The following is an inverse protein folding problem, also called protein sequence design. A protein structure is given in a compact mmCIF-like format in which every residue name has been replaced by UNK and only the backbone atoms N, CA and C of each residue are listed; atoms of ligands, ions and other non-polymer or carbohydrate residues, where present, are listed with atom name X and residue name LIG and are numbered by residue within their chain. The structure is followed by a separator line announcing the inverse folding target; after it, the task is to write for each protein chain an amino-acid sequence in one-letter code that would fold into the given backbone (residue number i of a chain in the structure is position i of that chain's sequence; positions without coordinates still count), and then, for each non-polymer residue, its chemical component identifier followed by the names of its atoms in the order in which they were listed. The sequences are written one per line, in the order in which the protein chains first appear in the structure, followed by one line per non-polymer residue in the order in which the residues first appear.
data_IF_724890078172
#
_entry.id   IF_724890078172
#
_cell.length_a   1.000
_cell.length_b   1.000
_cell.length_c   1.000
_cell.angle_alpha   90.00
_cell.angle_beta   90.00
_cell.angle_gamma   90.00
#
_symmetry.space_group_name_H-M   'P 1'
#
loop_
_entity.id
_entity.type
_entity.pdbx_description
1 polymer ?
#
# COMPACT_ATOMS: atom_id res chain seq x y z
N UNK A 1 15.00 17.31 -4.40
CA UNK A 1 14.91 17.85 -2.84
C UNK A 1 13.61 17.08 -3.01
N UNK A 2 13.42 15.79 -2.38
CA UNK A 2 11.78 14.97 -2.65
C UNK A 2 10.70 16.25 -2.35
N UNK A 3 9.76 15.85 -3.57
CA UNK A 3 8.88 16.46 -2.79
C UNK A 3 7.55 15.78 -2.34
N UNK A 4 7.46 16.13 -0.80
CA UNK A 4 6.61 15.49 -0.01
C UNK A 4 5.45 15.55 -0.20
N UNK A 5 4.29 13.97 0.22
CA UNK A 5 2.78 14.20 -0.23
C UNK A 5 1.96 15.07 1.32
N UNK A 6 0.65 15.44 1.10
CA UNK A 6 -0.16 16.54 1.95
C UNK A 6 -0.49 15.13 2.76
N UNK A 7 -0.63 13.77 2.11
CA UNK A 7 -0.57 12.61 3.09
C UNK A 7 0.64 11.54 3.11
N UNK A 8 0.81 11.03 4.17
CA UNK A 8 1.58 9.77 4.06
C UNK A 8 1.61 9.11 5.20
N UNK A 9 0.72 8.16 5.09
CA UNK A 9 0.80 6.59 5.95
C UNK A 9 2.18 6.90 6.71
N UNK A 10 2.10 7.02 8.33
CA UNK A 10 3.03 5.30 8.59
C UNK A 10 2.17 4.48 9.26
N UNK A 11 3.42 3.27 8.72
CA UNK A 11 2.75 1.83 9.37
C UNK A 11 3.89 1.24 10.19
N UNK A 12 3.41 1.12 11.74
CA UNK A 12 3.88 0.31 12.15
C UNK A 12 4.10 -1.14 11.79
N UNK A 13 5.58 -1.66 11.94
CA UNK A 13 5.60 -3.10 11.43
C UNK A 13 6.06 -3.72 12.57
N UNK A 14 6.22 -5.24 12.48
CA UNK A 14 6.92 -5.88 13.50
C UNK A 14 8.33 -6.17 12.76
N UNK A 15 8.50 -5.96 11.69
CA UNK A 15 10.32 -6.55 11.00
C UNK A 15 10.35 -5.77 9.51
N UNK A 16 11.48 -5.01 10.09
CA UNK A 16 11.40 -3.94 8.93
C UNK A 16 11.86 -4.68 7.62
N UNK A 17 12.85 -5.72 7.52
CA UNK A 17 13.49 -6.12 6.41
C UNK A 17 12.58 -6.82 6.46
N UNK A 18 11.30 -7.69 6.63
CA UNK A 18 10.37 -8.56 5.86
C UNK A 18 9.50 -7.68 5.81
N UNK A 19 9.24 -6.54 5.69
CA UNK A 19 8.43 -5.28 5.17
C UNK A 19 8.82 -4.60 4.16
N UNK A 20 10.18 -4.28 4.41
CA UNK A 20 10.60 -3.82 3.05
C UNK A 20 11.26 -5.04 2.07
N UNK A 21 11.10 -6.10 1.84
CA UNK A 21 11.11 -7.18 0.98
C UNK A 21 9.97 -7.08 0.56
N UNK A 22 8.63 -7.01 1.29
CA UNK A 22 7.18 -6.72 0.18
C UNK A 22 7.27 -5.58 -0.04
N UNK A 23 6.78 -4.40 0.39
CA UNK A 23 6.89 -2.95 0.32
C UNK A 23 7.68 -2.58 -1.61
N UNK A 24 9.10 -3.03 -1.44
CA UNK A 24 10.06 -2.80 -2.21
C UNK A 24 10.05 -3.89 -3.59
N UNK A 25 10.48 -5.22 -2.74
CA UNK A 25 10.37 -6.15 -4.25
C UNK A 25 9.14 -6.83 -4.61
N UNK A 26 8.03 -6.64 -3.60
CA UNK A 26 7.06 -7.00 -4.12
C UNK A 26 6.18 -5.86 -4.85
N UNK A 27 5.79 -4.88 -4.52
CA UNK A 27 4.53 -3.59 -4.63
C UNK A 27 5.52 -3.16 -5.60
N UNK A 28 6.98 -2.49 -4.89
CA UNK A 28 8.05 -2.06 -6.22
C UNK A 28 8.17 -0.67 -5.92
N UNK A 29 8.11 -0.38 -4.52
CA UNK A 29 8.42 0.94 -4.09
C UNK A 29 9.74 1.14 -4.25
N UNK A 30 10.75 2.40 -4.07
CA UNK A 30 12.00 2.36 -3.25
C UNK A 30 11.98 3.16 -2.35
N UNK A 31 13.54 3.28 -2.06
CA UNK A 31 13.34 3.41 -0.67
C UNK A 31 14.12 5.01 -0.97
N UNK A 32 13.44 5.51 -0.18
CA UNK A 32 13.61 7.69 -0.36
C UNK A 32 14.38 7.42 0.39
N UNK A 33 14.68 7.19 1.38
CA UNK A 33 15.90 7.45 2.57
C UNK A 33 15.44 6.27 4.39
N UNK A 34 16.26 6.07 4.59
CA UNK A 34 16.04 5.24 5.90
C UNK A 34 17.15 5.51 6.70
N UNK A 35 16.61 5.02 8.05
CA UNK A 35 17.18 5.20 9.31
C UNK A 35 17.17 3.83 10.36
N UNK A 36 18.05 3.02 9.07
CA UNK A 36 17.94 1.30 10.70
C UNK A 36 18.25 1.26 11.60
N UNK A 37 19.22 2.21 12.24
CA UNK A 37 19.51 2.38 13.29
C UNK A 37 18.27 2.59 14.36
N UNK A 38 17.27 3.13 13.49
CA UNK A 38 15.94 3.80 14.15
C UNK A 38 14.89 2.93 13.89
N UNK A 39 15.06 1.68 13.00
CA UNK A 39 14.31 0.77 12.42
C UNK A 39 13.21 1.29 11.60
N UNK A 40 13.61 2.65 10.73
CA UNK A 40 12.69 3.68 9.58
C UNK A 40 13.04 3.40 8.26
N UNK A 41 11.64 3.27 7.78
CA UNK A 41 12.15 3.93 6.14
C UNK A 41 10.73 4.68 5.51
N UNK A 42 11.54 5.26 4.72
CA UNK A 42 10.30 6.44 3.73
C UNK A 42 10.69 5.32 2.10
N UNK A 43 9.29 5.40 1.86
CA UNK A 43 9.19 4.62 0.44
C UNK A 43 8.39 5.66 -0.51
N UNK A 44 8.63 5.24 -1.84
CA UNK A 44 7.90 6.21 -2.46
C UNK A 44 8.16 5.16 -3.77
N UNK A 45 6.68 5.78 -4.61
CA UNK A 45 5.96 4.65 -5.79
C UNK A 45 5.46 5.71 -6.68
N UNK A 46 6.22 6.30 -7.67
CA UNK A 46 5.78 7.54 -8.32
C UNK A 46 4.78 8.27 -7.84
N UNK A 47 5.98 8.98 -6.51
CA UNK A 47 5.03 9.98 -5.96
C UNK A 47 4.23 9.00 -4.57
N UNK A 48 3.47 8.23 -4.50
CA UNK A 48 2.88 7.33 -3.28
C UNK A 48 3.92 6.89 -2.56
N UNK A 49 4.00 8.13 -1.32
CA UNK A 49 4.61 7.57 -0.06
C UNK A 49 3.80 7.04 1.19
N UNK A 50 5.00 6.25 1.82
CA UNK A 50 4.56 5.51 2.57
C UNK A 50 5.90 5.16 3.66
N UNK A 51 5.61 5.57 5.19
CA UNK A 51 6.32 5.50 5.90
C UNK A 51 6.18 4.10 7.09
N UNK A 52 7.24 3.27 6.69
CA UNK A 52 7.24 2.10 8.00
C UNK A 52 8.49 2.18 9.00
N UNK A 53 7.90 2.05 10.23
CA UNK A 53 8.67 2.12 11.35
C UNK A 53 8.24 1.15 12.24
N UNK A 54 9.52 0.00 12.35
CA UNK A 54 9.33 -0.63 13.33
C UNK A 54 9.00 -1.08 14.61
N UNK A 55 8.25 -1.82 15.37
CA UNK A 55 7.76 -1.30 16.65
C UNK A 55 8.75 -1.64 17.62
N UNK A 56 9.12 -1.03 18.70
CA UNK A 56 10.07 -1.09 19.25
C UNK A 56 9.43 -0.56 20.88
N UNK A 57 9.43 -1.59 21.90
CA UNK A 57 8.81 -0.93 22.55
C UNK A 57 10.09 -0.20 24.29
N UNK A 58 11.09 0.59 23.73
CA UNK A 58 11.75 1.34 24.34
C UNK A 58 11.98 2.52 23.69
N UNK A 59 11.07 2.89 22.48
CA UNK A 59 10.70 4.30 21.53
C UNK A 59 9.32 5.01 21.89
N UNK A 60 9.34 5.83 22.07
CA UNK A 60 8.59 6.85 22.54
C UNK A 60 7.37 6.76 21.07
N UNK A 61 6.57 5.19 20.63
CA UNK A 61 6.18 5.38 19.49
C UNK A 61 4.27 5.55 19.43
N UNK A 62 3.56 5.97 18.40
CA UNK A 62 2.30 6.69 18.60
C UNK A 62 1.37 5.66 18.52
N UNK A 63 1.31 4.37 19.36
CA UNK A 63 0.45 3.80 20.05
C UNK A 63 -0.94 4.64 20.52
N UNK A 64 -1.70 3.67 19.93
CA UNK A 64 -3.40 4.76 20.41
C UNK A 64 -3.91 3.65 21.37
N UNK A 65 -3.81 2.08 21.08
CA UNK A 65 -3.81 0.89 21.46
C UNK A 65 -3.13 -0.18 21.18
N UNK A 66 -2.94 -1.06 21.77
CA UNK A 66 -2.09 -2.35 21.62
C UNK A 66 -2.18 -2.69 20.63
N UNK A 67 -1.25 -3.09 19.50
CA UNK A 67 -1.26 -3.95 18.31
C UNK A 67 -1.77 -5.12 18.20
N UNK A 68 -2.88 -5.47 17.70
CA UNK A 68 -2.94 -6.58 17.33
C UNK A 68 -2.98 -7.17 15.69
N UNK A 69 -2.78 -8.41 15.32
CA UNK A 69 -2.90 -8.85 14.14
C UNK A 69 -4.38 -9.04 13.22
N UNK A 70 -4.49 -8.97 12.00
CA UNK A 70 -3.87 -7.81 11.16
C UNK A 70 -3.68 -6.61 11.59
N UNK A 71 -2.62 -5.85 11.48
CA UNK A 71 -2.76 -4.48 11.98
C UNK A 71 -3.50 -3.67 11.20
N UNK A 72 -4.12 -2.47 11.25
CA UNK A 72 -4.73 -1.72 10.26
C UNK A 72 -6.17 -2.18 9.82
N UNK A 73 -6.78 -2.89 11.04
CA UNK A 73 -8.35 -3.23 10.51
C UNK A 73 -9.09 -2.20 10.83
N UNK A 74 -9.65 -2.34 9.29
CA UNK A 74 -10.89 -1.10 9.71
C UNK A 74 -10.33 -0.17 8.15
N UNK A 75 -9.20 -0.25 7.83
CA UNK A 75 -8.83 0.54 6.68
C UNK A 75 -8.10 -0.11 5.22
N UNK A 76 -7.85 0.70 4.26
CA UNK A 76 -6.98 0.13 3.15
C UNK A 76 -6.36 1.31 2.29
N UNK A 77 -5.15 1.15 2.34
CA UNK A 77 -4.31 2.49 1.65
C UNK A 77 -4.96 1.99 -0.17
N UNK A 78 -5.41 2.78 -0.77
CA UNK A 78 -5.36 2.66 -2.17
C UNK A 78 -4.36 3.62 -2.42
N UNK A 79 -3.58 2.65 -3.47
CA UNK A 79 -2.53 3.35 -4.19
C UNK A 79 -2.88 3.05 -5.30
N UNK A 80 -2.57 4.48 -6.65
CA UNK A 80 -2.44 4.02 -7.88
C UNK A 80 -1.18 3.87 -8.41
N UNK A 81 -1.01 2.75 -9.38
CA UNK A 81 0.02 2.35 -10.19
C UNK A 81 -0.36 1.77 -11.55
N UNK A 82 1.12 2.41 -12.24
CA UNK A 82 0.94 2.54 -14.08
C UNK A 82 0.15 1.03 -14.94
N UNK A 83 0.21 0.03 -14.19
CA UNK A 83 -0.17 -1.15 -14.45
C UNK A 83 -0.49 -2.37 -12.80
N UNK A 84 -1.60 -2.88 -12.68
CA UNK A 84 -0.95 -4.15 -12.09
C UNK A 84 -0.74 -5.21 -11.64
N UNK A 85 -0.88 -5.37 -13.81
CA UNK A 85 -0.12 -6.65 -13.82
C UNK A 85 1.33 -7.40 -13.28
N UNK A 86 2.03 -6.27 -13.17
CA UNK A 86 3.66 -6.29 -13.12
C UNK A 86 3.51 -6.40 -11.85
N UNK A 87 2.64 -5.95 -10.72
CA UNK A 87 2.50 -6.13 -9.41
C UNK A 87 2.26 -7.55 -9.03
N UNK A 88 1.08 -7.96 -9.45
CA UNK A 88 0.96 -9.56 -9.45
C UNK A 88 1.83 -10.58 -9.95
N UNK A 89 2.42 -10.41 -10.57
CA UNK A 89 3.63 -11.40 -11.19
C UNK A 89 4.98 -10.98 -10.22
N UNK A 90 5.15 -10.25 -9.58
CA UNK A 90 6.04 -10.07 -8.37
C UNK A 90 5.72 -10.37 -7.43
N UNK A 91 4.21 -10.93 -6.88
CA UNK A 91 3.47 -11.01 -5.49
C UNK A 91 3.05 -12.90 -6.12
N UNK A 92 3.05 -13.24 -7.54
CA UNK A 92 2.96 -14.75 -7.35
C UNK A 92 4.46 -15.29 -7.72
N UNK A 93 5.58 -14.50 -7.98
CA UNK A 93 6.76 -14.71 -7.67
C UNK A 93 7.72 -14.96 -6.68
N UNK A 94 6.57 -14.51 -5.50
CA UNK A 94 7.15 -14.10 -4.03
C UNK A 94 5.96 -15.57 -3.55
N UNK A 95 5.06 -16.29 -4.07
CA UNK A 95 4.88 -16.87 -3.43
C UNK A 95 3.37 -16.07 -2.48
N UNK A 96 3.32 -14.72 -2.57
CA UNK A 96 2.28 -14.08 -1.56
C UNK A 96 1.36 -14.05 -2.59
N UNK A 97 0.00 -14.42 -1.71
CA UNK A 97 -1.59 -14.99 -1.64
C UNK A 97 -2.07 -13.22 -1.86
N UNK A 98 -3.14 -12.87 -3.19
CA UNK A 98 -3.86 -11.67 -3.21
C UNK A 98 -4.54 -12.32 -2.38
N UNK A 99 -5.20 -11.12 -1.65
CA UNK A 99 -6.96 -10.93 -0.24
C UNK A 99 -7.64 -11.35 -1.35
N UNK A 100 -7.71 -10.16 -2.59
CA UNK A 100 -9.00 -10.33 -3.53
C UNK A 100 -7.97 -10.16 -4.81
N UNK A 101 -8.50 -11.22 -6.20
CA UNK A 101 -8.06 -11.10 -6.99
C UNK A 101 -8.70 -10.30 -7.75
N UNK A 102 -7.25 -9.96 -9.05
CA UNK A 102 -7.80 -8.41 -9.66
C UNK A 102 -8.93 -8.66 -10.94
N UNK A 103 -9.94 -7.42 -10.80
CA UNK A 103 -11.20 -7.25 -11.19
C UNK A 103 -11.21 -5.53 -11.99
N UNK A 104 -11.39 -5.38 -13.03
CA UNK A 104 -12.26 -4.15 -13.39
C UNK A 104 -13.37 -3.67 -12.30
N UNK A 105 -13.35 -2.36 -12.18
CA UNK A 105 -14.85 -2.15 -11.40
C UNK A 105 -14.94 -0.57 -11.68
N UNK A 106 -16.23 -0.15 -12.63
CA UNK A 106 -16.60 1.14 -12.50
C UNK A 106 -17.54 1.46 -11.05
N UNK A 107 -17.47 2.65 -10.82
CA UNK A 107 -17.89 3.09 -9.20
C UNK A 107 -18.32 4.58 -10.31
N UNK A 108 -19.73 5.08 -9.61
CA UNK A 108 -20.54 5.97 -9.68
C UNK A 108 -19.35 7.27 -9.08
N UNK A 109 -18.69 8.14 -9.75
CA UNK A 109 -18.32 9.55 -8.88
C UNK A 109 -19.27 10.51 -9.91
N UNK A 110 -20.24 11.36 -9.06
CA UNK A 110 -20.71 11.62 -9.36
C UNK A 110 -22.26 11.55 -10.75
N UNK A 111 -21.79 12.51 -11.26
CA UNK A 111 -22.23 12.34 -12.89
C UNK A 111 -21.54 11.37 -13.78
N UNK A 112 -20.50 10.73 -13.34
CA UNK A 112 -19.68 9.55 -14.39
C UNK A 112 -19.27 8.29 -13.55
N UNK A 113 -18.74 7.99 -14.47
CA UNK A 113 -18.57 6.47 -13.65
C UNK A 113 -16.97 6.24 -13.49
N UNK A 114 -15.94 6.40 -12.82
CA UNK A 114 -14.30 6.10 -12.68
C UNK A 114 -14.18 4.56 -12.99
N UNK A 115 -13.58 4.24 -13.91
CA UNK A 115 -13.00 3.04 -13.96
C UNK A 115 -11.81 2.63 -13.41
N UNK A 116 -11.75 1.17 -12.66
CA UNK A 116 -10.44 1.09 -12.34
C UNK A 116 -10.47 -0.09 -12.31
N UNK A 117 -8.97 -1.14 -12.37
CA UNK A 117 -8.45 -2.23 -12.33
C UNK A 117 -7.82 -2.48 -10.96
N UNK A 118 -8.28 -3.27 -10.23
CA UNK A 118 -8.16 -2.99 -8.57
C UNK A 118 -7.99 -4.37 -8.21
N UNK A 119 -6.94 -5.25 -7.63
CA UNK A 119 -6.84 -6.17 -6.23
C UNK A 119 -6.71 -5.53 -5.12
N UNK A 120 -6.39 -6.58 -4.25
CA UNK A 120 -6.12 -6.10 -2.68
C UNK A 120 -5.03 -7.68 -2.36
N UNK A 121 -4.27 -6.87 -1.70
CA UNK A 121 -2.84 -7.89 -0.90
C UNK A 121 -2.74 -7.63 0.61
N UNK A 122 -2.52 -8.20 1.55
CA UNK A 122 -1.90 -8.03 2.50
C UNK A 122 -0.83 -8.14 2.85
N UNK A 123 -0.14 -6.62 3.80
CA UNK A 123 1.28 -6.80 3.83
C UNK A 123 1.53 -7.75 5.28
N UNK A 124 3.00 -8.09 5.66
CA UNK A 124 3.20 -9.22 6.29
C UNK A 124 2.23 -8.97 7.53
N UNK A 125 2.45 -7.38 7.71
CA UNK A 125 1.94 -7.40 9.36
C UNK A 125 0.54 -7.45 9.09
N UNK A 126 -0.49 -7.48 8.21
CA UNK A 126 -2.10 -7.64 7.83
C UNK A 126 -2.36 -6.31 7.26
N UNK A 127 -1.71 -5.31 7.11
CA UNK A 127 -2.08 -3.79 6.30
C UNK A 127 -2.91 -4.08 5.24
N UNK A 128 -3.91 -3.75 5.27
CA UNK A 128 -4.81 -3.84 3.60
C UNK A 128 -4.13 -2.80 2.65
N UNK A 129 -3.55 -3.06 1.65
CA UNK A 129 -2.84 -2.51 0.36
C UNK A 129 -3.89 -2.64 -1.33
N UNK A 130 -4.42 -1.52 -1.31
CA UNK A 130 -5.56 -1.50 -2.60
C UNK A 130 -4.52 -1.00 -3.52
N UNK A 131 -4.16 -1.84 -4.28
CA UNK A 131 -3.69 -1.16 -5.76
C UNK A 131 -4.33 -1.17 -6.82
N UNK A 132 -4.28 -0.07 -8.22
CA UNK A 132 -5.23 0.91 -8.49
C UNK A 132 -4.69 1.20 -10.04
N UNK A 133 -5.20 0.53 -11.24
CA UNK A 133 -4.64 0.70 -12.19
C UNK A 133 -5.84 1.51 -12.86
N UNK A 134 -5.86 2.95 -12.92
CA UNK A 134 -6.62 3.95 -13.63
C UNK A 134 -6.86 3.67 -15.36
N UNK A 135 -8.44 3.36 -15.40
CA UNK A 135 -9.19 2.87 -16.75
C UNK A 135 -9.18 4.19 -17.23
N UNK A 136 -9.73 4.95 -16.88
CA UNK A 136 -10.30 6.59 -16.96
C UNK A 136 -12.00 6.70 -16.90
N UNK A 137 -12.61 7.41 -17.53
CA UNK A 137 -13.72 7.75 -16.97
C UNK A 137 -15.17 7.53 -17.90
N UNK A 138 -16.45 7.42 -17.72
CA UNK A 138 -17.33 6.79 -18.85
C UNK A 138 -18.71 7.34 -17.99
N UNK A 139 -19.34 7.43 -19.38
CA UNK A 139 -20.97 7.91 -19.19
C UNK A 139 -21.71 6.85 -17.89
N UNK A 140 -22.47 7.07 -16.67
CA UNK A 140 -23.11 6.04 -16.14
C UNK A 140 -24.27 5.09 -17.26
N UNK A 141 -23.99 4.21 -16.80
CA UNK A 141 -24.67 2.77 -17.37
C UNK A 141 -26.05 2.78 -17.48
N UNK A 142 -27.20 4.53 -17.72
CA UNK A 142 -28.26 4.20 -18.07
C UNK A 142 -28.91 4.84 -16.47
N UNK A 143 -29.30 6.13 -15.99
CA UNK A 143 -30.40 7.04 -15.04
C UNK A 143 -31.28 5.76 -15.13
#
# INVERSE_FOLDING_TARGET
MMQRNNLVPELMVTDLNRSLEFWVGCLGFTVAYQRLEDGFAYLDLDGAQVMLEQVDPRANQWLTAALERPFGRGMNLQIDVVAVLPVIQRLERAAHPLFKASKDVWYRAGEVEVGQREFLVQDPDGYLVRLVERLGERAPAHA
#
